data_IF_344433132141
#
_entry.id   IF_344433132141
#
_cell.length_a   1.000
_cell.length_b   1.000
_cell.length_c   1.000
_cell.angle_alpha   90.00
_cell.angle_beta   90.00
_cell.angle_gamma   90.00
#
_symmetry.space_group_name_H-M   'P 1'
#
loop_
_entity.id
_entity.type
_entity.pdbx_description
1 polymer ?
#
# COMPACT_ATOMS: atom_id res chain seq x y z
N UNK A 1 2.39 15.82 -23.10
CA UNK A 1 1.26 15.20 -22.94
C UNK A 1 0.38 16.56 -22.43
N UNK A 2 -0.85 16.55 -22.31
CA UNK A 2 -2.40 17.57 -21.83
C UNK A 2 -2.73 16.18 -20.66
N UNK A 3 -2.07 16.63 -19.88
CA UNK A 3 -2.56 15.74 -18.84
C UNK A 3 -4.08 16.14 -18.33
N UNK A 4 -4.97 15.78 -18.16
CA UNK A 4 -6.48 16.14 -17.94
C UNK A 4 -6.86 16.73 -16.82
N UNK A 5 -7.62 17.55 -15.92
CA UNK A 5 -8.03 17.61 -14.82
C UNK A 5 -8.69 16.39 -14.16
N UNK A 6 -9.36 15.30 -14.92
CA UNK A 6 -9.93 14.27 -14.39
C UNK A 6 -8.94 13.42 -14.27
N UNK A 7 -7.75 13.22 -14.98
CA UNK A 7 -6.59 12.27 -14.98
C UNK A 7 -5.96 12.56 -13.91
N UNK A 8 -5.83 13.94 -13.37
CA UNK A 8 -5.44 14.55 -11.99
C UNK A 8 -6.31 14.22 -10.88
N UNK A 9 -7.33 14.12 -11.01
CA UNK A 9 -8.17 13.98 -10.15
C UNK A 9 -8.80 12.53 -9.65
N UNK A 10 -8.34 11.29 -10.57
CA UNK A 10 -8.56 10.16 -10.88
C UNK A 10 -7.48 9.51 -9.62
N UNK A 11 -6.31 10.00 -10.29
CA UNK A 11 -4.84 9.65 -9.74
C UNK A 11 -5.09 9.90 -8.09
N UNK A 12 -5.11 11.23 -8.19
CA UNK A 12 -5.13 11.74 -6.61
C UNK A 12 -6.11 11.12 -5.75
N UNK A 13 -7.65 10.57 -6.18
CA UNK A 13 -8.45 9.84 -5.44
C UNK A 13 -7.62 7.89 -5.12
N UNK A 14 -6.89 7.74 -6.15
CA UNK A 14 -5.92 6.28 -6.21
C UNK A 14 -5.31 6.49 -5.81
N UNK A 15 -4.38 7.66 -4.50
CA UNK A 15 -3.86 7.85 -3.43
C UNK A 15 -4.37 7.88 -2.34
N UNK A 16 -5.58 8.23 -2.35
CA UNK A 16 -6.39 8.46 -0.58
C UNK A 16 -7.38 6.95 -0.37
N UNK A 17 -8.01 6.42 -1.84
CA UNK A 17 -8.81 5.45 -1.16
C UNK A 17 -8.19 3.89 -0.58
N UNK A 18 -6.95 3.61 -1.14
CA UNK A 18 -6.08 2.23 -0.77
C UNK A 18 -5.83 2.26 0.73
N UNK A 19 -5.37 3.75 1.00
CA UNK A 19 -5.26 4.39 2.29
C UNK A 19 -6.16 3.89 3.21
N UNK A 20 -7.30 4.38 3.04
CA UNK A 20 -8.19 4.30 3.77
C UNK A 20 -8.82 3.01 3.87
N UNK A 21 -9.17 2.02 2.46
CA UNK A 21 -9.62 0.66 2.20
C UNK A 21 -8.54 0.16 3.21
N UNK A 22 -6.90 -0.28 3.34
CA UNK A 22 -6.27 -0.57 3.81
C UNK A 22 -6.37 -0.18 5.09
N UNK A 23 -6.17 0.87 5.26
CA UNK A 23 -6.71 1.04 7.02
C UNK A 23 -7.99 0.39 7.70
N UNK A 24 -9.45 0.71 7.20
CA UNK A 24 -9.96 -0.05 7.82
C UNK A 24 -10.21 -1.28 7.86
N UNK A 25 -9.72 -2.36 6.37
CA UNK A 25 -9.79 -3.28 6.23
C UNK A 25 -9.06 -4.01 7.48
N UNK A 26 -7.55 -4.03 7.93
CA UNK A 26 -6.92 -4.20 8.74
C UNK A 26 -7.84 -4.09 10.34
N UNK A 27 -8.04 -3.07 10.34
CA UNK A 27 -8.83 -2.57 11.82
C UNK A 27 -9.90 -3.38 11.71
N UNK A 28 -10.74 -3.88 10.93
CA UNK A 28 -11.90 -5.17 10.86
C UNK A 28 -11.37 -6.58 11.16
N UNK A 29 -9.95 -6.89 10.45
CA UNK A 29 -9.49 -7.98 10.36
C UNK A 29 -8.64 -8.14 12.26
N UNK A 30 -8.31 -7.29 12.45
CA UNK A 30 -7.86 -7.19 13.57
C UNK A 30 -8.48 -7.25 14.62
N UNK A 31 -9.56 -6.59 14.98
CA UNK A 31 -10.56 -6.55 15.49
C UNK A 31 -11.53 -7.77 16.00
N UNK A 32 -11.53 -8.31 14.84
CA UNK A 32 -11.97 -9.75 15.02
C UNK A 32 -10.50 -11.13 15.76
N UNK A 33 -9.89 -11.10 15.29
CA UNK A 33 -8.77 -11.57 15.62
C UNK A 33 -7.95 -11.49 17.23
N UNK A 34 -8.69 -10.07 18.06
CA UNK A 34 -8.29 -9.89 19.66
C UNK A 34 -9.86 -10.91 19.94
N UNK A 35 -10.57 -11.56 19.44
CA UNK A 35 -11.86 -12.00 19.83
C UNK A 35 -11.54 -13.51 19.45
N UNK A 36 -10.99 -13.92 19.12
CA UNK A 36 -11.16 -15.64 18.14
C UNK A 36 -12.41 -16.45 19.00
N UNK A 37 -12.55 -16.15 19.91
CA UNK A 37 -14.17 -17.29 20.38
C UNK A 37 -15.12 -16.56 19.84
N UNK A 38 -15.29 -15.81 19.32
CA UNK A 38 -16.27 -14.98 18.23
C UNK A 38 -16.15 -14.99 16.77
N UNK A 39 -15.62 -15.12 16.24
CA UNK A 39 -15.04 -15.50 15.08
C UNK A 39 -16.30 -15.95 13.85
N UNK A 40 -17.10 -16.90 15.13
CA UNK A 40 -17.77 -17.56 14.09
C UNK A 40 -18.88 -16.50 13.62
N UNK A 41 -19.26 -15.81 14.43
CA UNK A 41 -20.20 -14.79 14.73
C UNK A 41 -20.26 -13.39 14.42
N UNK A 42 -18.94 -12.91 14.00
CA UNK A 42 -17.88 -11.92 13.33
C UNK A 42 -17.67 -12.35 11.85
N UNK A 43 -17.69 -13.66 11.25
CA UNK A 43 -17.27 -13.81 10.05
C UNK A 43 -17.77 -12.68 8.69
N UNK A 44 -18.51 -12.35 8.92
CA UNK A 44 -19.20 -11.24 7.97
C UNK A 44 -18.26 -10.09 8.12
N UNK A 45 -17.58 -9.54 9.23
CA UNK A 45 -17.29 -8.21 9.57
C UNK A 45 -15.45 -8.78 8.84
N UNK A 46 -14.87 -9.99 9.32
CA UNK A 46 -14.01 -10.63 8.94
C UNK A 46 -13.54 -10.60 7.54
N UNK A 47 -14.76 -10.87 6.69
CA UNK A 47 -14.90 -11.39 5.23
C UNK A 47 -14.64 -9.86 4.54
N UNK A 48 -15.43 -8.97 5.37
CA UNK A 48 -15.83 -7.77 4.79
C UNK A 48 -14.34 -6.92 4.65
N UNK A 49 -13.47 -7.27 5.90
CA UNK A 49 -11.99 -6.40 6.06
C UNK A 49 -11.06 -7.27 4.48
N UNK A 50 -11.22 -8.24 4.59
CA UNK A 50 -10.25 -9.08 3.53
C UNK A 50 -10.65 -8.55 2.20
N UNK A 51 -11.85 -8.38 1.85
CA UNK A 51 -12.30 -7.57 0.90
C UNK A 51 -11.99 -6.36 0.12
N UNK A 52 -12.28 -5.60 2.04
CA UNK A 52 -11.43 -4.02 1.81
C UNK A 52 -10.16 -4.35 1.24
N UNK A 53 -8.94 -4.91 1.86
CA UNK A 53 -7.46 -5.19 1.78
C UNK A 53 -7.40 -5.58 -0.01
N UNK A 54 -8.13 -6.18 -0.51
CA UNK A 54 -8.05 -6.79 -2.15
C UNK A 54 -8.42 -5.59 -2.96
N UNK A 55 -9.59 -4.82 -2.61
CA UNK A 55 -9.83 -3.72 -3.47
C UNK A 55 -8.54 -2.43 -3.44
N UNK A 56 -8.00 -3.16 -1.90
CA UNK A 56 -6.52 -1.84 -1.56
C UNK A 56 -5.74 -1.92 -2.97
N UNK A 57 -4.97 -3.32 -3.26
CA UNK A 57 -4.63 -4.43 -3.88
C UNK A 57 -4.89 -3.72 -5.64
N UNK A 58 -6.09 -4.20 -5.86
CA UNK A 58 -6.69 -3.31 -7.19
C UNK A 58 -6.38 -1.94 -7.23
N UNK A 59 -6.28 -1.06 -6.71
CA UNK A 59 -6.29 0.32 -6.52
C UNK A 59 -5.13 0.87 -6.77
N UNK A 60 -3.90 0.18 -5.92
CA UNK A 60 -2.37 0.05 -5.94
C UNK A 60 -2.26 0.17 -7.52
N UNK A 61 -2.86 -1.02 -7.93
CA UNK A 61 -2.65 -1.63 -9.51
C UNK A 61 -3.16 -0.42 -10.46
N UNK A 62 -4.18 0.29 -10.04
CA UNK A 62 -4.53 1.12 -10.73
C UNK A 62 -4.07 2.52 -10.75
N UNK A 63 -3.21 3.15 -9.30
CA UNK A 63 -2.18 3.92 -9.49
C UNK A 63 -1.11 3.60 -9.94
N UNK A 64 -0.36 2.72 -10.55
CA UNK A 64 0.83 2.04 -11.21
C UNK A 64 0.34 2.21 -12.96
N UNK A 65 -0.77 2.34 -13.06
CA UNK A 65 -1.28 2.22 -14.64
C UNK A 65 -1.10 3.66 -14.73
N UNK A 66 -2.34 4.24 -14.07
CA UNK A 66 -2.32 5.82 -14.36
C UNK A 66 -1.17 6.80 -14.02
N UNK A 67 -0.31 6.30 -13.61
CA UNK A 67 1.32 7.18 -13.38
C UNK A 67 2.21 6.38 -14.47
N UNK A 68 1.81 5.30 -15.13
CA UNK A 68 2.43 5.43 -16.03
C UNK A 68 2.55 6.18 -17.28
N UNK A 69 2.04 6.80 -17.90
CA UNK A 69 1.94 7.72 -18.73
C UNK A 69 2.76 9.09 -18.90
N UNK A 70 2.77 9.02 -17.45
CA UNK A 70 3.46 10.42 -16.77
C UNK A 70 4.74 10.24 -16.80
N UNK A 71 5.32 8.66 -15.64
CA UNK A 71 6.66 8.56 -15.86
C UNK A 71 7.53 8.20 -17.35
N UNK A 72 6.57 7.43 -18.20
CA UNK A 72 7.15 7.28 -19.40
C UNK A 72 7.58 8.34 -20.12
N UNK A 73 7.22 9.92 -20.34
CA UNK A 73 7.52 11.15 -20.88
C UNK A 73 9.40 10.98 -20.57
N UNK A 74 9.55 11.08 -19.43
CA UNK A 74 11.33 11.72 -18.51
C UNK A 74 11.81 10.09 -18.82
N UNK A 75 11.52 8.94 -18.29
CA UNK A 75 12.04 7.72 -18.11
C UNK A 75 11.50 6.53 -18.44
N UNK A 76 11.37 5.63 -19.79
CA UNK A 76 10.29 4.55 -19.89
C UNK A 76 11.04 3.45 -18.92
N UNK A 77 12.06 3.25 -18.91
CA UNK A 77 12.43 2.01 -17.67
C UNK A 77 12.36 2.09 -16.72
N UNK A 78 11.95 3.47 -15.46
CA UNK A 78 11.55 3.74 -14.39
C UNK A 78 10.04 3.55 -14.88
N UNK A 79 9.71 3.85 -16.16
CA UNK A 79 7.80 3.91 -15.78
C UNK A 79 7.62 2.18 -15.67
N UNK A 80 8.03 1.28 -16.12
CA UNK A 80 8.11 0.03 -16.57
C UNK A 80 8.21 -0.81 -15.14
N UNK A 81 9.47 -0.33 -14.48
CA UNK A 81 9.34 -1.24 -12.87
C UNK A 81 8.77 -0.64 -12.28
N UNK A 82 8.40 1.01 -12.45
CA UNK A 82 7.28 1.29 -11.22
C UNK A 82 5.76 0.29 -11.15
N UNK A 83 5.47 0.31 -12.51
CA UNK A 83 4.20 -0.46 -12.75
C UNK A 83 4.78 -1.97 -12.53
N UNK A 84 5.77 -2.55 -13.09
CA UNK A 84 6.18 -3.85 -12.24
C UNK A 84 6.05 -3.99 -10.74
N UNK A 85 6.59 -2.90 -10.04
CA UNK A 85 6.59 -2.84 -8.59
C UNK A 85 5.16 -2.72 -7.98
N UNK A 86 4.56 -2.22 -8.29
CA UNK A 86 2.68 -2.17 -7.96
C UNK A 86 2.06 -3.25 -8.46
N UNK A 87 2.41 -3.93 -9.29
CA UNK A 87 2.04 -5.13 -9.45
C UNK A 87 1.78 -6.05 -8.26
N UNK A 88 3.87 -6.46 -8.63
CA UNK A 88 4.16 -7.02 -7.16
C UNK A 88 3.83 -7.01 -6.15
N UNK A 89 3.53 -5.70 -5.40
CA UNK A 89 3.08 -5.22 -4.01
C UNK A 89 1.78 -5.70 -4.25
N UNK A 90 0.83 -5.45 -4.92
CA UNK A 90 -0.70 -6.03 -5.25
C UNK A 90 -0.79 -7.61 -4.93
N UNK A 91 0.10 -7.84 -5.37
CA UNK A 91 0.35 -9.46 -5.60
C UNK A 91 0.76 -10.17 -3.67
N UNK A 92 1.79 -9.67 -3.23
CA UNK A 92 2.32 -9.72 -1.90
C UNK A 92 1.08 -9.50 -0.91
N UNK A 93 0.16 -8.37 -1.10
CA UNK A 93 -0.89 -7.87 -0.35
C UNK A 93 -2.00 -8.98 -0.90
N UNK A 94 -2.01 -9.81 -1.45
CA UNK A 94 -3.12 -10.74 -2.02
C UNK A 94 -2.98 -11.81 -0.82
N UNK A 95 -1.80 -12.31 -1.27
CA UNK A 95 -0.88 -13.83 -0.52
C UNK A 95 -1.44 -13.13 0.65
N UNK A 96 -1.06 -11.99 1.24
CA UNK A 96 -1.25 -11.62 2.44
C UNK A 96 -2.55 -12.21 3.14
N UNK A 97 -4.01 -11.65 2.52
CA UNK A 97 -4.90 -12.01 2.41
C UNK A 97 -5.51 -13.29 2.49
N UNK A 98 -4.61 -13.96 1.60
CA UNK A 98 -5.04 -15.38 1.57
C UNK A 98 -4.57 -16.29 2.82
N UNK A 99 -3.32 -15.90 3.74
CA UNK A 99 -3.21 -16.23 4.69
C UNK A 99 -4.62 -16.23 6.23
N UNK A 100 -4.49 -14.75 6.01
CA UNK A 100 -5.54 -14.15 6.84
C UNK A 100 -6.82 -15.04 6.51
N UNK A 101 -7.59 -15.56 5.47
CA UNK A 101 -8.74 -16.55 5.03
C UNK A 101 -8.51 -17.93 5.35
N UNK A 102 -7.57 -18.18 5.62
CA UNK A 102 -6.99 -19.60 5.79
C UNK A 102 -7.32 -19.66 7.67
N UNK A 103 -7.03 -18.58 8.40
CA UNK A 103 -7.40 -17.91 9.81
C UNK A 103 -9.01 -18.39 9.49
N UNK A 104 -9.70 -18.03 8.60
CA UNK A 104 -11.21 -18.14 9.27
C UNK A 104 -11.39 -19.61 8.82
N UNK A 105 -10.59 -20.64 8.58
CA UNK A 105 -10.61 -21.97 8.25
C UNK A 105 -10.29 -23.12 8.94
N UNK A 106 -9.54 -22.24 10.08
CA UNK A 106 -8.93 -22.78 11.78
C UNK A 106 -9.88 -23.06 12.92
N UNK A 107 -11.25 -22.94 12.01
CA UNK A 107 -12.07 -23.63 13.72
C UNK A 107 -12.28 -22.95 15.28
N UNK A 108 -11.83 -23.82 16.14
CA UNK A 108 -12.25 -23.98 17.31
C UNK A 108 -10.25 -23.67 17.50
N UNK A 109 -9.66 -22.37 17.56
CA UNK A 109 -8.49 -22.15 18.02
C UNK A 109 -8.01 -22.27 19.57
N UNK A 110 -8.83 -22.82 19.94
CA UNK A 110 -8.99 -23.59 21.60
C UNK A 110 -7.80 -24.63 22.06
N UNK A 111 -7.95 -25.52 20.85
CA UNK A 111 -6.32 -26.76 20.42
C UNK A 111 -5.45 -25.87 20.56
N UNK A 112 -4.30 -26.52 21.01
CA UNK A 112 -2.69 -26.18 20.66
C UNK A 112 -2.25 -26.01 19.40
N UNK A 113 -2.90 -27.06 18.77
CA UNK A 113 -2.51 -26.83 17.25
C UNK A 113 -3.14 -25.70 16.25
N UNK A 114 -4.13 -25.30 17.12
CA UNK A 114 -5.23 -24.34 16.23
C UNK A 114 -4.54 -22.71 16.53
N UNK A 115 -3.96 -22.65 17.68
CA UNK A 115 -3.20 -21.63 18.58
C UNK A 115 -2.30 -21.38 17.87
N UNK A 116 -1.55 -22.97 17.60
CA UNK A 116 -0.28 -22.58 16.68
C UNK A 116 -0.27 -22.08 15.81
N UNK A 117 -1.07 -22.72 14.24
CA UNK A 117 -1.36 -22.23 13.21
C UNK A 117 -2.12 -21.04 12.74
N UNK A 118 -2.65 -20.61 14.00
CA UNK A 118 -3.22 -19.06 13.77
C UNK A 118 -1.89 -17.83 14.03
N UNK A 119 -1.21 -18.06 14.72
CA UNK A 119 0.28 -17.27 15.01
C UNK A 119 0.78 -17.48 13.81
N UNK A 120 1.17 -18.41 13.18
CA UNK A 120 2.12 -18.43 12.01
C UNK A 120 0.86 -18.12 10.71
N UNK A 121 0.08 -17.79 10.72
CA UNK A 121 -0.93 -17.11 9.53
C UNK A 121 -0.85 -16.00 9.37
N UNK A 122 -0.85 -15.29 10.62
CA UNK A 122 -1.31 -14.12 11.53
C UNK A 122 0.96 -13.57 10.97
N UNK A 123 1.58 -13.69 11.76
CA UNK A 123 3.10 -13.56 11.48
C UNK A 123 3.16 -13.70 9.59
N UNK A 124 2.84 -14.80 8.78
CA UNK A 124 2.75 -14.83 7.53
C UNK A 124 2.28 -13.73 6.71
N UNK A 125 1.31 -13.17 7.48
CA UNK A 125 0.34 -12.28 6.95
C UNK A 125 1.30 -10.63 7.49
N UNK A 126 2.00 -10.59 8.40
CA UNK A 126 2.77 -9.60 8.47
C UNK A 126 4.13 -9.80 7.41
N UNK A 127 4.65 -10.36 7.50
CA UNK A 127 5.64 -11.16 6.54
C UNK A 127 5.09 -10.23 5.46
N UNK A 128 4.00 -10.93 4.50
CA UNK A 128 3.35 -10.42 3.08
C UNK A 128 3.47 -8.97 3.10
N UNK A 129 2.94 -8.09 4.27
CA UNK A 129 2.62 -6.73 4.57
C UNK A 129 4.07 -6.18 3.99
N UNK A 130 5.35 -6.25 5.35
CA UNK A 130 6.44 -5.41 4.80
C UNK A 130 7.08 -6.07 3.43
N UNK A 131 6.99 -7.14 2.80
CA UNK A 131 7.65 -7.65 1.93
C UNK A 131 7.10 -6.67 0.50
N UNK A 132 5.71 -6.65 0.86
CA UNK A 132 4.59 -5.46 -0.01
C UNK A 132 5.49 -3.84 0.41
N UNK A 133 5.37 -3.23 1.48
CA UNK A 133 6.05 -1.95 1.96
C UNK A 133 7.10 -2.01 1.14
N UNK A 134 8.26 -2.68 1.47
CA UNK A 134 9.68 -2.67 0.99
C UNK A 134 9.52 -2.63 -0.56
N UNK A 135 9.28 -3.26 -1.54
CA UNK A 135 9.00 -3.19 -2.96
C UNK A 135 8.15 -1.84 -3.51
N UNK A 136 7.21 -1.62 -2.98
CA UNK A 136 6.31 -0.20 -2.97
C UNK A 136 7.35 0.81 -2.25
N UNK A 137 8.06 0.95 -1.82
CA UNK A 137 9.05 1.94 -1.22
C UNK A 137 9.77 2.12 -2.21
N UNK A 138 10.98 1.26 -2.62
CA UNK A 138 11.96 1.07 -3.57
C UNK A 138 11.74 1.72 -4.88
N UNK A 139 10.23 1.15 -5.56
CA UNK A 139 9.63 0.90 -6.01
C UNK A 139 9.22 2.60 -6.78
N UNK A 140 8.35 3.63 -5.57
CA UNK A 140 8.07 4.38 -5.61
C UNK A 140 9.15 5.81 -5.31
N UNK A 141 10.43 5.50 -4.57
CA UNK A 141 11.33 6.39 -4.03
C UNK A 141 11.90 6.88 -5.65
N UNK A 142 12.33 5.51 -6.46
CA UNK A 142 12.52 5.89 -7.72
C UNK A 142 12.25 6.31 -8.84
N UNK A 143 10.74 6.58 -8.75
CA UNK A 143 9.24 7.19 -9.55
C UNK A 143 9.73 8.69 -9.00
N UNK A 144 9.59 8.79 -8.15
CA UNK A 144 9.46 10.18 -7.21
C UNK A 144 10.78 10.89 -7.57
N UNK A 145 11.94 10.46 -7.14
CA UNK A 145 13.66 10.60 -7.91
C UNK A 145 12.96 10.81 -9.59
N UNK A 146 12.67 10.40 -10.75
CA UNK A 146 12.49 10.82 -11.68
C UNK A 146 11.65 11.96 -11.97
N UNK A 147 10.75 12.05 -10.91
CA UNK A 147 9.90 13.01 -11.39
C UNK A 147 10.50 14.35 -10.72
N UNK A 148 11.47 14.50 -9.98
CA UNK A 148 12.57 15.95 -8.82
C UNK A 148 12.86 16.52 -10.22
N UNK A 149 13.20 16.45 -11.43
CA UNK A 149 13.52 17.23 -12.68
C UNK A 149 12.42 17.46 -13.50
N UNK A 150 10.80 17.61 -12.66
CA UNK A 150 9.57 17.00 -13.53
C UNK A 150 9.02 18.58 -13.11
N UNK A 151 8.88 19.53 -14.21
CA UNK A 151 8.11 20.42 -13.53
C UNK A 151 6.76 20.21 -13.28
N UNK A 152 5.70 19.29 -13.52
CA UNK A 152 4.86 18.76 -13.09
C UNK A 152 4.49 19.55 -11.80
N UNK A 153 5.01 18.52 -10.81
CA UNK A 153 4.70 18.70 -9.57
C UNK A 153 5.37 20.03 -9.11
N UNK A 154 5.65 20.99 -7.99
CA UNK A 154 6.01 21.59 -7.15
C UNK A 154 7.81 21.03 -6.63
N UNK A 155 8.59 21.68 -6.68
CA UNK A 155 9.25 20.86 -6.80
C UNK A 155 10.26 20.22 -5.23
N UNK A 156 9.44 20.60 -4.42
CA UNK A 156 9.59 19.83 -2.74
C UNK A 156 8.87 18.43 -2.92
N UNK A 157 7.50 18.42 -3.47
CA UNK A 157 6.94 16.94 -3.76
C UNK A 157 7.72 15.82 -4.14
N UNK A 158 8.24 16.08 -5.08
CA UNK A 158 8.86 14.69 -5.31
C UNK A 158 10.22 14.19 -4.50
N UNK A 159 10.73 15.14 -3.81
CA UNK A 159 11.87 15.06 -2.81
C UNK A 159 11.11 14.90 -1.58
N UNK A 160 9.91 14.95 -0.80
CA UNK A 160 9.89 14.35 -0.05
C UNK A 160 9.08 13.36 -0.04
N UNK A 161 8.64 12.94 -1.57
CA UNK A 161 7.87 11.54 -1.50
C UNK A 161 9.08 10.42 -1.93
N UNK A 162 9.90 10.86 -2.44
CA UNK A 162 11.04 10.10 -2.31
C UNK A 162 12.03 9.96 -1.07
N UNK A 163 12.08 10.37 -0.37
CA UNK A 163 12.57 10.59 1.44
C UNK A 163 11.38 9.51 1.33
N UNK A 164 10.34 10.15 1.94
CA UNK A 164 9.05 9.05 2.97
C UNK A 164 8.86 7.52 2.33
N UNK A 165 9.05 7.60 0.68
CA UNK A 165 9.12 5.95 0.19
C UNK A 165 10.42 4.87 0.32
N UNK A 166 11.04 5.88 0.56
CA UNK A 166 12.38 5.51 1.04
C UNK A 166 13.21 5.20 2.59
N UNK A 167 12.34 6.35 3.44
CA UNK A 167 12.21 5.25 5.05
C UNK A 167 11.30 4.34 4.81
N UNK A 168 10.34 4.40 4.31
CA UNK A 168 8.98 3.02 4.40
C UNK A 168 10.24 1.95 4.12
N UNK A 169 10.96 2.05 3.12
CA UNK A 169 11.29 0.75 2.85
C UNK A 169 12.45 0.18 3.51
N UNK A 170 13.25 1.35 4.14
CA UNK A 170 13.98 0.84 5.10
C UNK A 170 13.37 0.38 6.43
N UNK A 171 12.05 1.22 7.09
CA UNK A 171 11.56 0.42 8.06
C UNK A 171 10.99 -0.84 7.82
N UNK A 172 10.32 -1.02 6.89
CA UNK A 172 9.67 -2.54 5.89
C UNK A 172 10.98 -3.30 6.89
N UNK A 173 12.24 -2.89 5.59
CA UNK A 173 13.10 -4.29 6.43
C UNK A 173 13.70 -4.36 7.37
N UNK A 174 13.68 -3.38 8.02
CA UNK A 174 14.43 -3.47 9.78
C UNK A 174 13.37 -4.34 10.77
N UNK A 175 11.76 -3.87 10.20
CA UNK A 175 10.80 -5.12 10.79
C UNK A 175 11.55 -6.65 10.11
N UNK A 176 11.41 -6.49 9.35
CA UNK A 176 12.03 -8.26 9.25
C UNK A 176 12.66 -8.64 9.62
N UNK A 177 14.02 -8.45 10.22
CA UNK A 177 14.94 -7.84 10.98
C UNK A 177 14.38 -8.28 11.95
N UNK A 178 13.09 -7.89 12.80
CA UNK A 178 12.50 -7.65 14.24
C UNK A 178 13.01 -6.78 14.67
N UNK A 179 13.08 -5.06 13.96
CA UNK A 179 13.48 -4.08 14.45
C UNK A 179 12.00 -3.35 14.78
N UNK A 180 11.39 -3.07 15.88
CA UNK A 180 10.54 -2.52 15.75
C UNK A 180 10.33 -0.78 15.50
N UNK A 181 10.78 -0.38 14.26
CA UNK A 181 11.25 0.85 13.30
C UNK A 181 10.12 1.11 12.17
N UNK A 182 9.78 0.07 12.09
CA UNK A 182 8.68 0.54 10.84
C UNK A 182 7.32 0.96 10.96
N UNK A 183 6.82 1.28 11.52
CA UNK A 183 5.65 1.93 12.17
C UNK A 183 5.85 3.79 12.26
N UNK A 184 7.03 4.25 12.92
CA UNK A 184 8.04 5.49 12.83
C UNK A 184 8.39 5.95 11.12
N UNK A 185 8.96 4.88 10.24
CA UNK A 185 9.55 5.26 8.74
C UNK A 185 8.51 5.21 8.10
N UNK A 186 7.10 4.39 8.71
CA UNK A 186 6.12 5.18 7.59
C UNK A 186 5.64 5.80 7.76
N UNK A 187 5.26 6.48 8.73
CA UNK A 187 4.37 7.28 8.87
C UNK A 187 5.08 8.95 8.02
N UNK A 188 6.09 9.43 7.79
CA UNK A 188 6.18 10.62 6.66
C UNK A 188 5.69 9.90 5.37
N UNK A 189 5.58 8.57 5.02
CA UNK A 189 4.88 8.25 3.26
C UNK A 189 3.36 8.56 3.38
N UNK A 190 2.71 7.71 4.56
CA UNK A 190 1.11 7.83 4.55
C UNK A 190 1.37 9.86 4.49
N UNK A 191 1.79 9.99 5.67
CA UNK A 191 1.37 11.73 5.56
C UNK A 191 2.03 12.02 3.92
N UNK A 192 2.71 11.98 3.10
CA UNK A 192 3.29 12.28 2.27
C UNK A 192 1.81 11.59 0.99
N UNK A 193 1.27 10.69 0.64
CA UNK A 193 0.29 10.23 0.09
C UNK A 193 -1.26 10.75 0.37
N UNK A 194 -1.35 11.08 1.39
CA UNK A 194 -2.46 11.98 2.33
C UNK A 194 -2.37 12.88 1.32
N UNK A 195 -1.20 14.12 1.17
CA UNK A 195 -1.01 15.42 0.84
C UNK A 195 -0.94 15.30 -0.39
N UNK A 196 -0.22 14.34 -1.19
CA UNK A 196 -0.12 14.67 -2.62
C UNK A 196 -1.54 14.19 -3.33
N UNK A 197 -2.10 13.35 -2.34
CA UNK A 197 -3.56 12.99 -3.64
C UNK A 197 -5.21 13.95 -2.87
N UNK A 198 -5.04 14.69 -1.77
CA UNK A 198 -5.58 16.20 -1.78
C UNK A 198 -4.74 17.06 -2.46
N UNK A 199 -3.78 17.18 -2.64
CA UNK A 199 -3.38 18.64 -4.06
C UNK A 199 -3.49 17.64 -5.50
N UNK A 200 -3.68 16.78 -5.84
CA UNK A 200 -3.71 16.32 -7.39
C UNK A 200 -5.69 16.36 -7.10
N UNK A 201 -6.24 16.26 -6.64
CA UNK A 201 -7.57 16.20 -6.27
C UNK A 201 -8.03 17.93 -6.69
N UNK A 202 -7.40 18.84 -5.86
CA UNK A 202 -7.71 20.33 -5.55
C UNK A 202 -7.22 21.33 -6.90
N UNK A 203 -5.85 20.53 -6.90
CA UNK A 203 -4.82 21.66 -7.96
C UNK A 203 -4.61 20.49 -9.25
N UNK A 204 -4.33 19.60 -8.79
CA UNK A 204 -3.90 18.67 -10.57
C UNK A 204 -2.73 19.10 -10.46
N UNK A 205 -2.32 18.51 -11.96
CA UNK A 205 -0.61 18.66 -11.99
C UNK A 205 -0.91 20.18 -12.50
N UNK A 206 0.45 20.81 -12.47
CA UNK A 206 1.05 22.06 -13.63
C UNK A 206 1.18 21.56 -14.90
N UNK A 207 -0.09 22.26 -15.66
CA UNK A 207 0.28 22.70 -16.95
C UNK A 207 1.50 23.42 -17.36
N UNK A 208 2.82 23.03 -17.76
CA UNK A 208 3.98 23.57 -18.55
C UNK A 208 3.40 23.81 -19.49
N UNK A 209 3.30 24.89 -20.08
CA UNK A 209 2.89 26.22 -21.28
C UNK A 209 4.26 25.77 -22.00
#
# INVERSE_FOLDING_TARGET
MRITRRHSRALGALFLLPFFAYGLGTALVTSVLKQPEQLAGQRALFVGGAVLLVLNSLMVVGIGVLFFPILRERSPGIAIAYVCTRVMEALTFVIGVVFLLCILQLGDSTTPEGGTLLKLFSQANVWAYQLAMTILGVGSAAAFLSLHRSQWLPAFLPRVGAVGYGLLSVGAVLEIFGLPYGMIFSGPGGLFELFLGSWLIIRGFRTVT
#
